data_IF_406565290295
#
_entry.id   IF_406565290295
#
_cell.length_a   1.000
_cell.length_b   1.000
_cell.length_c   1.000
_cell.angle_alpha   90.00
_cell.angle_beta   90.00
_cell.angle_gamma   90.00
#
_symmetry.space_group_name_H-M   'P 1'
#
loop_
_entity.id
_entity.type
_entity.pdbx_description
1 polymer ?
#
# COMPACT_ATOMS: atom_id res chain seq x y z
N UNK A 1 -32.34 -13.80 -16.06
CA UNK A 1 -32.77 -12.23 -15.50
C UNK A 1 -31.46 -11.45 -16.15
N UNK A 2 -31.53 -10.09 -16.12
CA UNK A 2 -30.83 -8.65 -16.36
C UNK A 2 -29.99 -8.89 -15.15
N UNK A 3 -30.37 -9.29 -13.65
CA UNK A 3 -29.45 -9.26 -12.72
C UNK A 3 -28.71 -10.17 -12.64
N UNK A 4 -29.24 -11.40 -12.76
CA UNK A 4 -27.81 -12.46 -13.10
C UNK A 4 -27.18 -12.50 -14.08
N UNK A 5 -27.31 -11.65 -15.33
CA UNK A 5 -26.27 -11.45 -16.47
C UNK A 5 -25.21 -10.14 -15.31
N UNK A 6 -25.58 -9.43 -14.86
CA UNK A 6 -25.22 -8.41 -14.41
C UNK A 6 -23.84 -9.25 -13.24
N UNK A 7 -24.40 -10.31 -12.38
CA UNK A 7 -23.75 -10.65 -11.16
C UNK A 7 -22.44 -11.62 -12.14
N UNK A 8 -23.20 -12.44 -13.47
CA UNK A 8 -22.47 -12.98 -14.17
C UNK A 8 -20.85 -12.28 -14.47
N UNK A 9 -21.75 -11.18 -15.50
CA UNK A 9 -20.02 -10.40 -15.69
C UNK A 9 -19.55 -9.83 -14.74
N UNK A 10 -19.80 -9.49 -13.49
CA UNK A 10 -19.11 -9.54 -12.30
C UNK A 10 -17.81 -10.49 -12.31
N UNK A 11 -18.56 -11.07 -12.28
CA UNK A 11 -17.35 -12.75 -11.47
C UNK A 11 -16.48 -12.58 -12.91
N UNK A 12 -17.10 -12.63 -14.33
CA UNK A 12 -16.26 -13.01 -15.46
C UNK A 12 -15.05 -11.69 -15.32
N UNK A 13 -15.36 -10.71 -15.12
CA UNK A 13 -14.66 -9.66 -15.01
C UNK A 13 -13.28 -9.41 -14.16
N UNK A 14 -13.64 -9.96 -12.84
CA UNK A 14 -12.95 -9.82 -11.76
C UNK A 14 -12.03 -10.98 -11.39
N UNK A 15 -12.57 -12.09 -11.68
CA UNK A 15 -11.75 -13.75 -11.65
C UNK A 15 -10.36 -13.63 -11.54
N UNK A 16 -9.78 -12.97 -13.21
CA UNK A 16 -8.49 -12.95 -12.86
C UNK A 16 -7.96 -12.09 -12.43
N UNK A 17 -7.85 -10.98 -12.34
CA UNK A 17 -7.40 -9.85 -10.54
C UNK A 17 -7.64 -11.28 -9.34
N UNK A 18 -8.35 -11.63 -8.93
CA UNK A 18 -8.32 -12.40 -7.66
C UNK A 18 -7.70 -13.52 -7.86
N UNK A 19 -7.54 -14.34 -8.69
CA UNK A 19 -6.39 -15.60 -8.60
C UNK A 19 -5.03 -14.59 -8.77
N UNK A 20 -4.75 -13.52 -9.90
CA UNK A 20 -3.03 -13.00 -9.49
C UNK A 20 -3.29 -12.05 -8.09
N UNK A 21 -4.38 -11.40 -7.05
CA UNK A 21 -3.96 -11.67 -5.44
C UNK A 21 -3.45 -12.93 -5.11
N UNK A 22 -4.09 -13.93 -5.40
CA UNK A 22 -2.81 -15.05 -4.52
C UNK A 22 -1.92 -15.39 -5.26
N UNK A 23 -1.85 -15.34 -6.64
CA UNK A 23 -0.18 -15.49 -7.15
C UNK A 23 0.82 -14.60 -6.70
N UNK A 24 0.32 -13.16 -5.85
CA UNK A 24 1.42 -12.35 -5.57
C UNK A 24 1.28 -12.35 -4.04
N UNK A 25 0.32 -13.00 -3.51
CA UNK A 25 0.45 -13.63 -1.83
C UNK A 25 1.79 -14.79 -1.94
N UNK A 26 1.70 -15.56 -2.78
CA UNK A 26 2.58 -16.58 -2.38
C UNK A 26 3.45 -16.43 -2.86
N UNK A 27 4.23 -15.32 -4.12
CA UNK A 27 5.16 -14.79 -4.19
C UNK A 27 6.06 -14.19 -2.87
N UNK A 28 5.32 -13.08 -2.32
CA UNK A 28 5.49 -12.33 -0.71
C UNK A 28 5.84 -13.78 0.33
N UNK A 29 5.21 -14.58 0.58
CA UNK A 29 5.35 -15.61 1.28
C UNK A 29 6.62 -16.37 0.89
N UNK A 30 6.85 -16.75 -0.55
CA UNK A 30 8.61 -17.03 -0.50
C UNK A 30 9.57 -15.98 -0.62
N UNK A 31 9.30 -14.91 -0.47
CA UNK A 31 10.08 -13.70 -0.30
C UNK A 31 10.36 -13.83 1.37
N UNK A 32 9.44 -14.20 2.03
CA UNK A 32 9.58 -14.05 3.65
C UNK A 32 10.14 -15.63 4.07
N UNK A 33 9.89 -16.61 3.66
CA UNK A 33 10.98 -17.63 3.65
C UNK A 33 12.27 -17.90 3.27
N UNK A 34 12.79 -16.71 2.06
CA UNK A 34 14.16 -16.63 1.72
C UNK A 34 14.83 -15.81 2.69
N UNK A 35 14.29 -14.76 3.39
CA UNK A 35 14.67 -14.18 4.68
C UNK A 35 14.84 -14.50 5.37
N UNK A 36 14.38 -15.75 5.94
CA UNK A 36 13.86 -16.60 7.22
C UNK A 36 15.09 -17.64 7.08
N UNK A 37 15.46 -18.36 5.84
CA UNK A 37 16.05 -19.23 5.61
C UNK A 37 17.50 -18.62 5.45
N UNK A 38 17.79 -17.69 4.95
CA UNK A 38 19.21 -17.33 4.65
C UNK A 38 19.52 -16.06 6.22
N UNK A 39 18.64 -15.89 7.42
CA UNK A 39 18.44 -15.11 8.31
C UNK A 39 18.67 -13.50 8.26
N UNK A 40 18.26 -13.26 7.16
CA UNK A 40 18.22 -11.75 6.78
C UNK A 40 17.12 -11.05 7.71
N UNK A 41 17.70 -9.49 7.82
CA UNK A 41 16.76 -9.21 8.62
C UNK A 41 17.37 -7.40 8.01
N UNK A 42 15.98 -6.74 7.55
CA UNK A 42 15.38 -5.58 6.93
C UNK A 42 15.70 -4.65 8.60
N UNK A 43 16.50 -3.20 7.82
CA UNK A 43 16.82 -2.35 8.91
C UNK A 43 15.64 -2.13 9.69
N UNK A 44 15.37 -1.12 10.83
CA UNK A 44 14.21 -1.00 11.73
C UNK A 44 13.48 0.65 10.82
N UNK A 45 14.58 1.30 10.15
CA UNK A 45 13.97 2.17 9.23
C UNK A 45 13.13 1.58 8.25
N UNK A 46 13.67 0.21 7.39
CA UNK A 46 13.02 -0.39 6.62
C UNK A 46 12.15 -0.58 6.98
N UNK A 47 11.62 -1.65 8.04
CA UNK A 47 10.75 -2.37 8.85
C UNK A 47 9.39 -1.54 8.82
N UNK A 48 9.92 -0.28 10.17
CA UNK A 48 8.63 0.62 9.83
C UNK A 48 8.12 1.37 8.94
N UNK A 49 9.28 1.43 7.64
CA UNK A 49 8.23 1.85 6.04
C UNK A 49 7.63 0.80 5.27
N UNK A 50 8.10 -0.51 5.71
CA UNK A 50 6.91 -1.75 4.86
C UNK A 50 6.24 -1.74 6.05
N UNK A 51 5.56 -1.88 7.64
CA UNK A 51 4.55 -1.41 8.25
C UNK A 51 3.66 -0.42 7.92
N UNK A 52 4.35 0.62 7.52
CA UNK A 52 3.11 1.60 6.81
C UNK A 52 2.78 1.22 5.86
N UNK A 53 3.80 1.11 4.70
CA UNK A 53 3.41 0.30 3.40
C UNK A 53 1.93 -0.86 3.87
N UNK A 54 2.37 -1.59 4.02
CA UNK A 54 1.11 -3.07 4.52
C UNK A 54 0.05 -2.45 5.32
N UNK A 55 0.34 -2.11 6.02
CA UNK A 55 -0.94 -1.20 6.64
C UNK A 55 -2.28 -0.54 6.17
N UNK A 56 -1.56 0.25 4.50
CA UNK A 56 -1.94 0.75 3.75
C UNK A 56 -2.60 0.00 2.27
N UNK A 57 -1.29 -1.19 2.42
CA UNK A 57 -2.62 -2.24 1.66
C UNK A 57 -3.12 -3.35 2.06
N UNK A 58 -3.28 -3.72 3.26
CA UNK A 58 -4.61 -3.93 4.29
C UNK A 58 -6.05 -3.75 4.26
N UNK A 59 -5.93 -2.69 4.35
CA UNK A 59 -7.04 -1.02 4.59
C UNK A 59 -7.39 -1.20 2.89
N UNK A 60 -6.77 -1.28 1.37
CA UNK A 60 -6.79 -1.07 0.17
C UNK A 60 -7.97 -2.45 -0.20
N UNK A 61 -7.34 -3.95 0.41
CA UNK A 61 -8.01 -5.19 -0.20
C UNK A 61 -8.97 -4.98 1.09
N UNK A 62 -9.23 -4.77 2.05
CA UNK A 62 -10.81 -4.26 3.05
C UNK A 62 -11.37 -4.02 1.89
N UNK A 63 -11.23 -2.60 1.66
CA UNK A 63 -11.91 -1.64 0.79
C UNK A 63 -12.44 -2.34 -0.59
N UNK A 64 -11.83 -3.08 -1.04
CA UNK A 64 -11.94 -3.99 -1.96
C UNK A 64 -12.61 -5.21 -2.26
N UNK A 65 -12.69 -5.89 -0.84
CA UNK A 65 -13.35 -7.34 -0.90
C UNK A 65 -14.69 -6.86 -0.33
N UNK A 66 -14.67 -5.89 0.57
CA UNK A 66 -16.01 -5.32 0.77
C UNK A 66 -17.17 -4.58 -0.41
N UNK A 67 -16.35 -3.98 -1.11
CA UNK A 67 -17.34 -3.26 -2.25
C UNK A 67 -17.52 -4.71 -3.13
N UNK A 68 -16.63 -5.38 -3.36
CA UNK A 68 -16.89 -6.52 -4.51
C UNK A 68 -18.09 -7.84 -3.49
N UNK A 69 -18.34 -7.66 -2.08
CA UNK A 69 -18.98 -8.82 -1.41
C UNK A 69 -20.35 -8.04 -1.07
N UNK A 70 -20.79 -6.79 -0.77
CA UNK A 70 -21.12 -6.20 -0.16
C UNK A 70 -22.41 -4.78 -1.85
N UNK A 71 -21.19 -4.88 -2.70
CA UNK A 71 -21.30 -3.91 -4.30
C UNK A 71 -21.67 -2.43 -3.45
N UNK A 72 -20.95 -2.48 -2.19
CA UNK A 72 -20.47 -1.01 -1.92
C UNK A 72 -19.50 0.17 -2.76
N UNK A 73 -20.45 0.78 -3.62
CA UNK A 73 -20.25 1.71 -4.48
C UNK A 73 -19.26 2.64 -3.65
N UNK A 74 -19.36 3.18 -2.42
CA UNK A 74 -18.65 4.12 -1.64
C UNK A 74 -17.69 3.97 -1.41
N UNK A 75 -17.15 2.49 -0.89
CA UNK A 75 -16.18 1.74 -0.68
C UNK A 75 -15.06 1.81 -1.64
N UNK A 76 -15.65 0.91 -3.33
CA UNK A 76 -15.19 1.17 -4.77
C UNK A 76 -14.75 2.41 -4.77
N UNK A 77 -15.16 3.43 -4.76
CA UNK A 77 -14.89 4.77 -5.09
C UNK A 77 -13.27 5.20 -4.17
N UNK A 78 -13.18 5.06 -2.61
CA UNK A 78 -12.01 4.97 -2.16
C UNK A 78 -11.01 4.63 -2.63
N UNK A 79 -10.94 3.09 -3.60
CA UNK A 79 -9.64 2.36 -4.03
C UNK A 79 -8.83 3.08 -4.48
N UNK A 80 -9.05 3.63 -5.75
CA UNK A 80 -8.19 4.47 -6.52
C UNK A 80 -7.33 6.05 -5.91
N UNK A 81 -7.77 6.33 -5.09
CA UNK A 81 -6.66 7.38 -4.56
C UNK A 81 -6.00 6.40 -3.49
N UNK A 82 -6.19 5.39 -2.53
CA UNK A 82 -5.71 4.85 -2.12
C UNK A 82 -4.28 3.80 -2.63
N UNK A 83 -4.74 3.72 -3.45
CA UNK A 83 -3.83 2.97 -4.67
C UNK A 83 -2.97 3.71 -5.51
N UNK A 84 -3.39 5.13 -5.61
CA UNK A 84 -2.45 6.07 -6.26
C UNK A 84 -1.31 6.17 -5.04
N UNK A 85 -1.59 6.36 -3.60
CA UNK A 85 -0.54 7.01 -2.73
C UNK A 85 0.27 5.18 -2.19
N UNK A 86 -0.76 4.48 -2.68
CA UNK A 86 0.55 2.85 -2.40
C UNK A 86 1.47 3.05 -3.59
N UNK A 87 1.40 3.14 -5.01
CA UNK A 87 2.16 3.65 -5.94
C UNK A 87 3.60 4.62 -5.65
N UNK A 88 2.73 5.74 -5.38
CA UNK A 88 3.91 7.27 -4.49
C UNK A 88 4.81 5.81 -3.71
N UNK A 89 3.77 5.63 -2.19
CA UNK A 89 4.65 5.04 -1.12
C UNK A 89 5.83 4.11 -1.83
N UNK A 90 5.73 3.11 -2.61
CA UNK A 90 6.42 2.08 -3.26
C UNK A 90 7.70 2.59 -3.86
N UNK A 91 7.31 3.89 -4.63
CA UNK A 91 8.58 4.48 -5.58
C UNK A 91 9.30 5.25 -4.42
N UNK A 92 8.94 5.82 -3.74
CA UNK A 92 9.83 6.65 -2.19
C UNK A 92 10.31 5.22 -1.73
N UNK A 93 9.90 4.56 -1.20
CA UNK A 93 10.71 3.11 -0.54
C UNK A 93 11.73 2.76 -1.67
N UNK A 94 11.80 2.42 -2.64
CA UNK A 94 12.42 2.11 -3.71
C UNK A 94 13.53 3.21 -4.11
N UNK A 95 13.61 3.90 -3.81
CA UNK A 95 14.79 5.45 -3.58
C UNK A 95 15.56 5.33 -2.63
N UNK A 96 14.61 5.24 -1.01
CA UNK A 96 15.28 5.36 -0.31
C UNK A 96 15.76 4.30 0.39
N UNK A 97 15.59 3.16 -0.56
CA UNK A 97 16.43 1.37 -0.42
C UNK A 97 17.56 2.27 -1.03
N UNK A 98 17.89 2.49 -2.32
CA UNK A 98 18.77 2.30 -2.77
C UNK A 98 19.82 3.45 -2.30
N UNK A 99 19.34 4.47 -1.59
CA UNK A 99 20.10 5.46 -0.53
C UNK A 99 20.71 4.51 0.20
N UNK A 100 20.38 3.52 0.69
CA UNK A 100 20.72 2.90 2.24
C UNK A 100 21.93 2.00 1.59
N UNK A 101 21.77 0.96 0.41
CA UNK A 101 22.50 0.83 -0.04
C UNK A 101 23.88 0.80 -0.94
N UNK A 102 23.86 2.57 -1.38
CA UNK A 102 24.82 3.61 -1.80
C UNK A 102 25.56 3.59 -0.57
N UNK A 103 25.15 3.73 1.02
CA UNK A 103 25.35 4.17 2.01
C UNK A 103 26.22 2.87 2.76
N UNK A 104 26.11 2.25 2.29
CA UNK A 104 26.29 0.39 2.44
C UNK A 104 25.85 0.09 3.75
N UNK A 105 24.41 0.64 4.45
CA UNK A 105 23.58 0.54 5.74
C UNK A 105 22.71 -0.71 5.13
N UNK A 106 23.07 -1.54 3.86
CA UNK A 106 22.18 -2.93 3.64
C UNK A 106 22.91 -3.54 2.75
N UNK A 107 22.85 -4.75 2.90
CA UNK A 107 23.38 -5.85 1.33
C UNK A 107 22.54 -6.15 0.17
N UNK A 108 23.36 -5.86 -0.68
CA UNK A 108 22.30 -6.33 -1.75
C UNK A 108 21.49 -7.17 -2.10
N UNK A 109 21.64 -8.68 -1.15
CA UNK A 109 20.53 -9.57 -1.42
C UNK A 109 19.10 -9.10 -0.28
N UNK A 110 19.49 -8.08 0.74
CA UNK A 110 18.65 -7.72 1.18
C UNK A 110 17.59 -7.12 0.79
N UNK A 111 18.65 -6.05 -0.41
CA UNK A 111 17.82 -5.01 -1.11
C UNK A 111 17.24 -5.78 -2.11
N UNK A 112 17.42 -6.95 -2.86
CA UNK A 112 16.29 -7.26 -3.69
C UNK A 112 15.11 -8.28 -3.22
N UNK A 113 15.32 -8.91 -2.29
CA UNK A 113 14.08 -9.13 -1.25
C UNK A 113 13.08 -7.97 -1.13
N UNK A 114 13.89 -7.02 -0.29
CA UNK A 114 13.27 -5.62 -0.29
C UNK A 114 12.57 -4.81 -1.66
N UNK A 115 12.75 -4.87 -2.99
CA UNK A 115 12.60 -4.14 -4.29
C UNK A 115 11.34 -5.63 -4.73
N UNK A 116 11.45 -6.75 -4.36
CA UNK A 116 10.30 -7.85 -5.01
C UNK A 116 9.34 -7.58 -3.75
N UNK A 117 9.02 -7.68 -2.58
CA UNK A 117 7.78 -6.74 -2.14
C UNK A 117 7.41 -5.71 -2.25
N UNK A 118 8.09 -4.84 -2.51
CA UNK A 118 7.35 -3.64 -3.25
C UNK A 118 6.92 -3.76 -4.41
N UNK A 119 7.13 -4.49 -5.11
CA UNK A 119 6.41 -4.75 -6.23
C UNK A 119 5.55 -5.70 -6.44
N UNK A 120 5.17 -6.45 -5.45
CA UNK A 120 4.11 -7.39 -5.22
C UNK A 120 3.39 -6.95 -4.43
N UNK A 121 3.74 -5.86 -3.90
CA UNK A 121 1.89 -4.84 -2.89
C UNK A 121 1.87 -3.88 -4.31
N UNK A 122 3.02 -2.93 -5.09
CA UNK A 122 2.36 -2.49 -6.08
C UNK A 122 1.36 -3.69 -6.79
N UNK A 123 1.49 -4.59 -7.43
CA UNK A 123 0.69 -5.47 -8.16
C UNK A 123 -0.60 -5.28 -7.36
N UNK A 124 -0.40 -6.04 -6.33
CA UNK A 124 -1.61 -6.51 -5.41
C UNK A 124 -2.39 -4.99 -5.60
N UNK A 125 -2.19 -3.86 -5.26
CA UNK A 125 -2.85 -2.55 -5.88
C UNK A 125 -3.63 -2.64 -6.61
N UNK A 126 -2.80 -3.03 -7.52
CA UNK A 126 -3.32 -2.51 -9.17
C UNK A 126 -4.27 -3.70 -9.44
N UNK A 127 -4.19 -4.56 -8.98
CA UNK A 127 -5.74 -5.88 -9.27
C UNK A 127 -6.74 -5.47 -8.36
N UNK A 128 -6.65 -5.18 -7.06
CA UNK A 128 -7.69 -4.23 -6.84
C UNK A 128 -8.36 -3.32 -6.63
N UNK A 129 -7.35 -2.11 -7.47
CA UNK A 129 -8.18 -0.90 -8.49
C UNK A 129 -8.97 -1.65 -10.02
N UNK A 130 -8.46 -2.72 -10.10
CA UNK A 130 -9.04 -3.38 -11.80
C UNK A 130 -10.61 -3.89 -10.85
N UNK A 131 -10.32 -4.52 -10.01
CA UNK A 131 -11.61 -5.39 -9.41
C UNK A 131 -12.61 -3.90 -9.05
N UNK A 132 -12.00 -3.11 -8.12
CA UNK A 132 -12.91 -1.63 -7.84
C UNK A 132 -13.73 -0.84 -8.98
N UNK A 133 -13.12 -0.69 -10.11
CA UNK A 133 -13.32 -0.44 -11.28
C UNK A 133 -14.23 -1.00 -12.17
N UNK A 134 -14.07 -2.40 -12.06
CA UNK A 134 -15.35 -3.55 -12.76
C UNK A 134 -16.81 -3.49 -11.72
N UNK A 135 -16.39 -3.01 -10.36
CA UNK A 135 -17.63 -2.88 -9.77
C UNK A 135 -18.45 -1.85 -10.05
N UNK A 136 -17.81 -0.13 -10.38
CA UNK A 136 -18.50 1.20 -10.22
C UNK A 136 -18.67 1.00 -11.80
N UNK A 137 -18.42 -0.01 -12.77
CA UNK A 137 -18.61 -0.59 -14.10
C UNK A 137 -20.29 -0.44 -14.34
N UNK A 138 -20.19 -1.43 -13.73
CA UNK A 138 -21.39 -2.65 -13.85
C UNK A 138 -22.55 -1.77 -13.16
N UNK A 139 -22.62 -1.15 -12.29
CA UNK A 139 -23.48 0.14 -12.38
C UNK A 139 -23.73 1.36 -12.87
N UNK A 140 -22.98 1.69 -13.59
CA UNK A 140 -23.52 2.19 -14.73
C UNK A 140 -24.25 1.97 -15.57
N UNK A 141 -24.76 2.46 -16.37
CA UNK A 141 -25.33 1.94 -17.57
C UNK A 141 -24.80 1.77 -18.59
N UNK A 142 -23.84 2.85 -19.05
CA UNK A 142 -22.80 3.00 -20.24
C UNK A 142 -21.13 1.96 -19.65
N UNK A 143 -21.35 1.09 -20.46
CA UNK A 143 -20.57 -0.19 -20.94
C UNK A 143 -19.01 0.48 -21.66
N UNK A 144 -18.65 1.58 -20.80
CA UNK A 144 -17.12 2.02 -21.70
C UNK A 144 -15.72 1.82 -21.02
N UNK A 145 -15.28 0.71 -20.76
CA UNK A 145 -14.14 0.56 -19.57
C UNK A 145 -13.15 1.60 -19.81
N UNK A 146 -12.76 1.92 -20.81
CA UNK A 146 -11.48 2.93 -21.35
C UNK A 146 -12.28 4.33 -20.96
N UNK A 147 -13.27 4.86 -21.20
CA UNK A 147 -13.94 6.15 -20.42
C UNK A 147 -14.02 6.40 -19.40
N UNK A 148 -14.23 5.74 -18.74
CA UNK A 148 -14.32 5.62 -16.86
C UNK A 148 -13.31 5.77 -16.92
N UNK A 149 -11.88 4.79 -17.03
CA UNK A 149 -10.44 5.17 -15.71
C UNK A 149 -9.18 6.39 -16.71
N UNK A 150 -10.36 6.66 -17.62
CA UNK A 150 -10.14 8.01 -17.98
C UNK A 150 -10.38 9.04 -17.71
N UNK A 151 -11.67 8.87 -17.08
CA UNK A 151 -12.95 10.29 -16.78
C UNK A 151 -12.81 10.06 -14.71
N UNK A 152 -12.38 9.25 -14.12
CA UNK A 152 -12.13 9.09 -13.08
C UNK A 152 -10.79 9.93 -12.88
N UNK A 153 -9.62 9.59 -14.02
CA UNK A 153 -8.62 10.52 -13.68
C UNK A 153 -8.16 11.69 -14.06
N UNK A 154 -9.54 12.20 -14.85
CA UNK A 154 -9.67 13.28 -15.32
C UNK A 154 -10.76 14.15 -14.13
N UNK A 155 -11.23 13.83 -13.49
CA UNK A 155 -12.89 14.00 -12.49
C UNK A 155 -11.80 14.07 -11.68
N UNK A 156 -10.62 14.48 -10.93
CA UNK A 156 -10.44 14.93 -9.65
C UNK A 156 -11.27 15.80 -8.91
N UNK A 157 -12.39 15.00 -9.11
CA UNK A 157 -13.71 15.57 -8.17
C UNK A 157 -13.04 15.59 -6.53
N UNK A 158 -13.56 16.76 -6.03
CA UNK A 158 -13.58 17.67 -4.74
C UNK A 158 -13.23 16.46 -3.73
N UNK A 159 -14.12 15.08 -4.28
CA UNK A 159 -14.49 14.00 -3.17
C UNK A 159 -12.86 13.40 -3.21
N UNK A 160 -12.31 13.06 -4.72
CA UNK A 160 -11.18 12.30 -4.62
C UNK A 160 -9.80 12.89 -3.67
N UNK A 161 -9.80 13.94 -4.36
CA UNK A 161 -8.53 15.12 -3.70
C UNK A 161 -8.86 14.99 -2.28
N UNK A 162 -10.00 14.95 -1.83
CA UNK A 162 -10.10 14.71 -0.30
C UNK A 162 -10.07 13.72 0.85
N UNK A 163 -10.12 12.52 -0.10
CA UNK A 163 -9.90 11.00 0.09
C UNK A 163 -8.32 10.57 0.04
N UNK A 164 -7.72 11.01 -1.01
CA UNK A 164 -6.29 11.11 -0.99
C UNK A 164 -5.22 12.03 -0.07
N UNK A 165 -5.92 13.56 -0.12
CA UNK A 165 -5.33 13.92 1.30
C UNK A 165 -5.44 13.50 2.72
N UNK A 166 -6.48 12.46 3.03
CA UNK A 166 -6.51 12.06 4.33
C UNK A 166 -5.49 10.84 4.36
N UNK A 167 -5.49 10.00 3.24
CA UNK A 167 -4.69 8.78 3.40
C UNK A 167 -3.30 8.91 3.24
N UNK A 168 -2.93 10.21 2.88
CA UNK A 168 -1.14 10.49 2.55
C UNK A 168 -1.24 11.05 4.05
N UNK A 169 -2.16 11.84 4.71
CA UNK A 169 -1.83 11.98 6.42
C UNK A 169 -1.36 10.60 6.97
N UNK A 170 -2.37 9.83 6.54
CA UNK A 170 -2.86 8.31 7.19
C UNK A 170 -1.55 7.48 7.25
N UNK A 171 -0.93 7.98 6.22
CA UNK A 171 -0.03 6.84 6.22
C UNK A 171 1.47 7.20 5.49
N UNK A 172 1.70 8.18 7.00
CA UNK A 172 3.43 9.00 6.50
C UNK A 172 4.54 8.10 6.85
N UNK A 173 5.55 7.62 5.93
CA UNK A 173 6.38 6.96 5.69
C UNK A 173 7.86 8.06 6.63
N UNK A 174 7.54 8.85 6.55
CA UNK A 174 8.22 10.02 7.56
C UNK A 174 8.39 9.92 9.21
N UNK A 175 7.52 9.44 9.47
CA UNK A 175 7.09 9.00 11.07
C UNK A 175 8.42 8.33 11.65
N UNK A 176 9.70 7.51 11.37
CA UNK A 176 10.32 7.07 11.90
C UNK A 176 11.67 7.96 12.49
N UNK A 177 11.70 7.85 13.64
CA UNK A 177 12.70 8.46 14.82
C UNK A 177 13.86 7.25 15.11
N UNK A 178 14.77 7.33 14.56
CA UNK A 178 15.75 6.56 15.45
C UNK A 178 15.61 6.64 17.20
N UNK A 179 15.81 5.47 17.53
CA UNK A 179 15.51 5.41 19.40
C UNK A 179 16.77 6.57 20.04
N UNK A 180 18.20 6.16 19.28
CA UNK A 180 19.21 7.30 19.94
C UNK A 180 18.46 9.12 19.87
N UNK A 181 17.62 9.43 18.84
CA UNK A 181 17.00 10.91 19.06
C UNK A 181 15.74 10.88 19.82
N UNK A 182 15.61 10.03 19.81
CA UNK A 182 14.16 9.96 21.24
C UNK A 182 14.70 10.21 22.75
N UNK A 183 15.58 9.61 22.82
CA UNK A 183 16.48 9.53 24.68
C UNK A 183 17.26 10.88 24.70
N UNK A 184 17.95 12.03 23.30
CA UNK A 184 18.31 13.16 23.58
C UNK A 184 16.77 14.49 23.27
N UNK A 185 16.05 14.10 22.85
CA UNK A 185 14.65 14.86 23.11
C UNK A 185 14.22 14.62 24.37
N UNK A 186 13.93 13.85 24.81
CA UNK A 186 13.26 13.55 25.80
C UNK A 186 14.47 14.27 27.32
N UNK A 187 15.74 14.13 27.68
CA UNK A 187 16.55 15.02 28.21
C UNK A 187 16.55 16.19 28.14
N UNK A 188 15.96 16.74 26.91
CA UNK A 188 16.24 18.29 25.97
C UNK A 188 14.71 19.05 26.93
N UNK A 189 13.93 18.01 27.31
CA UNK A 189 12.12 18.22 27.37
C UNK A 189 12.26 18.54 29.14
N UNK A 190 13.97 18.04 30.15
CA UNK A 190 13.74 17.99 31.03
C UNK A 190 15.17 17.84 31.98
N UNK A 191 15.02 19.61 31.73
CA UNK A 191 16.89 19.54 32.14
C UNK A 191 17.20 19.51 33.99
N UNK A 192 16.26 19.30 34.37
CA UNK A 192 16.60 19.14 36.11
C UNK A 192 17.00 18.09 36.61
N UNK A 193 16.51 16.67 35.49
CA UNK A 193 16.92 15.32 35.99
C UNK A 193 18.47 15.11 34.92
N UNK A 194 19.01 15.91 34.64
CA UNK A 194 20.64 15.56 34.19
C UNK A 194 21.89 15.88 35.08
N UNK A 195 21.35 16.29 36.08
CA UNK A 195 22.27 16.96 37.68
C UNK A 195 22.34 16.61 38.10
N UNK A 196 21.45 15.24 38.18
CA UNK A 196 21.56 14.46 39.73
C UNK A 196 22.13 12.92 39.50
N UNK A 197 22.24 12.59 37.89
CA UNK A 197 23.35 11.66 37.28
C UNK A 197 24.99 11.68 37.30
N UNK A 198 25.38 12.51 37.65
CA UNK A 198 26.60 13.17 38.09
C UNK A 198 27.23 13.57 39.48
N UNK A 199 26.60 12.74 40.71
CA UNK A 199 27.39 12.66 41.67
C UNK A 199 27.71 11.11 42.22
#
# INVERSE_FOLDING_TARGET
TPEQSKQTAKFLHTISDFERLGDHAVNISRVAQELHEKSRIFSDAAKYELHVLESALKELLDLTINSFVDEDLVNAAKVEPLRELIGILCNDLKMRHIKRLRNGQCDLNTGFAFNDLLTNYDRIAAHCSNIAVAILELDSSNFDMHEYTKSVRKLKDNNYVSTFDYYEQKYNINGYQPEAEQDTKAAAKNPVKAVEAKK
#
